data_IF_770482455148
#
_entry.id   IF_770482455148
#
_cell.length_a   1.000
_cell.length_b   1.000
_cell.length_c   1.000
_cell.angle_alpha   90.00
_cell.angle_beta   90.00
_cell.angle_gamma   90.00
#
_symmetry.space_group_name_H-M   'P 1'
#
loop_
_entity.id
_entity.type
_entity.pdbx_description
1 polymer ?
#
# COMPACT_ATOMS: atom_id res chain seq x y z
N UNK A 1 -4.60 10.31 11.82
CA UNK A 1 -3.91 9.93 10.31
C UNK A 1 -2.44 9.81 10.62
N UNK A 2 -2.16 8.37 10.19
CA UNK A 2 -0.36 8.57 11.02
C UNK A 2 0.28 8.92 9.17
N UNK A 3 1.94 9.01 9.41
CA UNK A 3 2.54 9.46 8.55
C UNK A 3 3.25 7.79 8.04
N UNK A 4 2.92 7.67 6.53
CA UNK A 4 3.44 6.70 6.40
C UNK A 4 4.80 6.51 6.44
N UNK A 5 5.70 5.03 6.88
CA UNK A 5 6.91 5.40 7.09
C UNK A 5 7.59 3.64 6.77
N UNK A 6 8.90 3.55 5.65
CA UNK A 6 9.36 2.57 5.25
C UNK A 6 9.08 1.12 6.98
N UNK A 7 9.35 1.78 8.13
CA UNK A 7 9.52 1.09 9.02
C UNK A 7 8.00 0.21 9.42
N UNK A 8 7.09 1.16 9.17
CA UNK A 8 5.26 0.72 9.52
C UNK A 8 5.13 -0.01 8.29
N UNK A 9 5.16 -0.22 7.17
CA UNK A 9 5.00 -1.17 6.07
C UNK A 9 5.61 -2.34 6.53
N UNK A 10 6.65 -1.94 6.71
CA UNK A 10 8.13 -3.61 7.31
C UNK A 10 7.47 -4.18 8.09
N UNK A 11 6.86 -3.66 8.93
CA UNK A 11 6.40 -4.57 10.42
C UNK A 11 4.22 -4.79 9.99
N UNK A 12 4.20 -4.44 9.20
CA UNK A 12 2.89 -4.95 8.60
C UNK A 12 2.91 -6.07 7.25
N UNK A 13 4.34 -6.33 7.02
CA UNK A 13 4.39 -7.57 5.68
C UNK A 13 3.73 -8.85 6.54
N UNK A 14 3.19 -9.21 5.60
CA UNK A 14 2.43 -10.44 5.95
C UNK A 14 1.24 -10.39 6.47
N UNK A 15 0.86 -8.91 6.95
CA UNK A 15 -0.71 -8.83 7.28
C UNK A 15 -1.71 -8.26 6.22
N UNK A 16 -2.90 -7.90 6.79
CA UNK A 16 -3.83 -7.39 5.40
C UNK A 16 -3.98 -6.23 6.47
N UNK A 17 -4.55 -5.01 5.33
CA UNK A 17 -4.97 -3.72 5.79
C UNK A 17 -6.34 -3.90 5.22
N UNK A 18 -7.26 -3.03 5.53
CA UNK A 18 -8.38 -2.74 5.19
C UNK A 18 -8.74 -1.52 4.12
N UNK A 19 -8.46 -1.58 3.34
CA UNK A 19 -9.06 -0.48 1.80
C UNK A 19 -10.11 -0.37 1.34
N UNK A 20 -10.71 0.88 1.42
CA UNK A 20 -12.22 1.32 1.24
C UNK A 20 -11.79 1.22 -0.31
N UNK A 21 -13.17 0.79 -1.15
CA UNK A 21 -13.06 0.76 -2.67
C UNK A 21 -14.71 1.23 -3.09
N UNK A 22 -15.49 1.20 -4.13
CA UNK A 22 -16.33 1.56 -4.49
C UNK A 22 -17.14 0.29 -3.75
N UNK A 23 -18.22 0.93 -3.30
CA UNK A 23 -19.42 -0.02 -2.73
C UNK A 23 -18.69 -1.10 -1.48
N UNK A 24 -17.57 -0.29 -1.24
CA UNK A 24 -17.41 -1.47 0.67
C UNK A 24 -15.81 -1.23 0.65
N UNK A 25 -15.45 -2.52 1.07
CA UNK A 25 -14.12 -2.86 1.81
C UNK A 25 -13.44 -3.69 1.13
N UNK A 26 -12.12 -4.48 1.32
CA UNK A 26 -11.47 -4.91 0.60
C UNK A 26 -10.14 -5.30 1.89
N UNK A 27 -10.11 -6.42 1.91
CA UNK A 27 -8.66 -6.79 2.60
C UNK A 27 -7.43 -6.75 1.23
N UNK A 28 -6.43 -6.04 1.58
CA UNK A 28 -5.35 -6.40 0.81
C UNK A 28 -3.74 -6.67 1.62
N UNK A 29 -2.85 -7.47 1.15
CA UNK A 29 -2.47 -8.13 1.77
C UNK A 29 -0.83 -6.92 1.50
N UNK A 30 -0.11 -6.50 2.59
CA UNK A 30 1.37 -6.39 2.75
C UNK A 30 1.67 -7.19 2.01
N UNK A 31 2.69 -7.42 1.16
CA UNK A 31 3.48 -8.27 0.34
C UNK A 31 5.12 -7.85 0.79
N UNK A 32 5.75 -6.51 0.78
CA UNK A 32 7.04 -6.02 0.30
C UNK A 32 7.21 -5.07 0.83
N UNK A 33 8.29 -4.56 1.25
CA UNK A 33 8.75 -2.84 1.05
C UNK A 33 10.51 -3.05 0.57
N UNK A 34 10.39 -1.85 -0.22
CA UNK A 34 11.80 -1.91 -0.96
C UNK A 34 12.38 -0.11 -0.41
N UNK A 35 13.23 -0.64 -0.03
CA UNK A 35 13.81 1.30 0.39
C UNK A 35 14.72 1.58 -0.68
N UNK A 36 14.42 2.78 -1.21
CA UNK A 36 15.32 3.12 -2.52
C UNK A 36 16.58 3.67 -1.63
N UNK A 37 17.56 4.39 -2.70
CA UNK A 37 18.43 4.65 -2.07
C UNK A 37 18.25 6.22 -2.10
N UNK A 38 18.76 7.05 -0.81
CA UNK A 38 18.54 7.97 -0.47
C UNK A 38 19.75 8.97 -0.72
N UNK A 39 19.21 9.98 -1.33
CA UNK A 39 20.20 11.27 -2.08
C UNK A 39 20.21 12.43 -1.72
N UNK A 40 21.48 12.85 -1.57
CA UNK A 40 21.78 14.28 -0.83
C UNK A 40 21.08 14.96 0.64
N UNK A 41 20.41 15.74 0.99
CA UNK A 41 19.96 16.63 1.87
C UNK A 41 18.60 15.66 3.01
N UNK A 42 17.98 15.05 1.76
CA UNK A 42 16.98 14.55 2.76
C UNK A 42 16.95 13.36 3.47
N UNK A 43 15.88 13.85 4.58
CA UNK A 43 15.85 13.39 5.74
C UNK A 43 15.32 11.68 5.81
N UNK A 44 14.33 11.46 5.21
CA UNK A 44 13.62 10.28 4.99
C UNK A 44 14.03 9.62 3.46
N UNK A 45 13.82 8.33 3.90
CA UNK A 45 14.21 7.68 2.52
C UNK A 45 13.18 7.39 2.16
N UNK A 46 13.19 7.50 1.22
CA UNK A 46 12.23 6.88 -0.05
C UNK A 46 12.30 5.50 -0.39
N UNK A 47 10.57 5.06 -0.30
CA UNK A 47 10.45 3.43 -0.17
C UNK A 47 9.32 3.62 -1.20
N UNK A 48 9.06 2.01 -1.71
CA UNK A 48 8.27 1.47 -2.40
C UNK A 48 7.43 0.28 -1.76
N UNK A 49 6.15 0.15 -1.42
CA UNK A 49 5.49 -0.23 -0.93
C UNK A 49 4.52 -1.74 -1.76
N UNK A 50 4.35 -2.59 -1.82
CA UNK A 50 3.50 -3.34 -2.57
C UNK A 50 2.39 -4.24 -1.88
N UNK A 51 1.52 -4.17 -2.07
CA UNK A 51 0.09 -4.63 -2.21
C UNK A 51 -0.67 -5.90 -3.16
N UNK A 52 -0.39 -6.74 -2.39
CA UNK A 52 -1.68 -8.02 -3.29
C UNK A 52 -3.43 -7.40 -2.78
N UNK A 53 -4.16 -7.26 -4.02
CA UNK A 53 -5.60 -7.34 -3.66
C UNK A 53 -6.45 -8.66 -4.11
N UNK A 54 -7.40 -8.32 -3.85
CA UNK A 54 -8.33 -9.75 -4.73
C UNK A 54 -8.39 -9.25 -5.93
N UNK A 55 -8.76 -10.05 -6.99
CA UNK A 55 -8.99 -9.73 -8.53
C UNK A 55 -10.67 -8.96 -8.67
N UNK A 56 -10.23 -8.27 -9.03
CA UNK A 56 -11.98 -6.97 -8.91
C UNK A 56 -11.86 -6.06 -10.35
N UNK A 57 -13.07 -5.81 -10.74
CA UNK A 57 -12.87 -4.63 -11.80
C UNK A 57 -13.06 -3.16 -12.13
N UNK A 58 -12.66 -2.96 -10.28
CA UNK A 58 -11.85 -1.79 -9.85
C UNK A 58 -10.26 -1.83 -9.81
N UNK A 59 -9.90 -2.04 -10.99
CA UNK A 59 -8.28 -1.56 -11.11
C UNK A 59 -7.86 -0.15 -11.62
N UNK A 60 -8.63 0.46 -10.65
CA UNK A 60 -7.49 2.05 -11.04
C UNK A 60 -6.24 2.39 -10.22
N UNK A 61 -5.63 3.34 -11.12
CA UNK A 61 -5.14 3.93 -9.94
C UNK A 61 -5.49 5.09 -9.00
N UNK A 62 -5.09 5.28 -7.94
CA UNK A 62 -6.13 6.61 -7.47
C UNK A 62 -5.51 6.53 -5.82
N UNK A 63 -5.99 7.36 -5.13
CA UNK A 63 -5.75 7.47 -3.88
C UNK A 63 -6.96 6.62 -2.79
N UNK A 64 -6.36 6.02 -2.27
CA UNK A 64 -7.34 5.08 -1.29
C UNK A 64 -7.28 5.08 0.43
N UNK A 65 -7.79 5.42 0.83
CA UNK A 65 -8.79 4.80 2.53
C UNK A 65 -8.26 3.78 2.91
N UNK A 66 -7.55 3.51 4.26
CA UNK A 66 -7.29 2.40 4.41
C UNK A 66 -7.58 2.49 6.17
N UNK A 67 -7.71 0.87 6.91
CA UNK A 67 -7.66 1.04 8.10
C UNK A 67 -6.61 0.09 8.38
N UNK A 68 -5.40 0.52 9.42
CA UNK A 68 -4.68 -0.64 9.57
C UNK A 68 -5.17 -1.72 10.83
N UNK A 69 -4.08 -2.67 11.12
CA UNK A 69 -4.71 -3.92 12.16
C UNK A 69 -4.80 -3.35 13.38
N UNK A 70 -4.21 -2.03 13.64
CA UNK A 70 -4.73 -1.43 15.16
C UNK A 70 -5.58 -0.40 15.16
N UNK A 71 -6.36 -0.29 13.82
CA UNK A 71 -7.30 0.72 14.00
C UNK A 71 -7.24 1.91 13.42
N UNK A 72 -5.90 2.38 13.51
CA UNK A 72 -5.60 3.67 12.28
C UNK A 72 -5.56 3.85 11.18
N UNK A 73 -5.75 5.42 10.48
CA UNK A 73 -6.24 5.18 9.61
C UNK A 73 -5.51 5.66 8.26
N UNK A 74 -4.94 5.28 7.52
CA UNK A 74 -3.64 5.67 6.05
C UNK A 74 -4.70 5.92 4.46
N UNK A 75 -4.61 6.83 4.62
CA UNK A 75 -4.68 7.33 3.02
C UNK A 75 -3.64 7.09 2.43
N UNK A 76 -3.17 6.57 0.92
CA UNK A 76 -2.42 6.23 -0.07
C UNK A 76 -2.42 6.40 -1.83
N UNK A 77 -1.85 6.56 -1.90
CA UNK A 77 -1.60 6.64 -3.76
C UNK A 77 -0.85 5.08 -4.39
N UNK A 78 -2.73 4.10 -5.16
CA UNK A 78 -2.05 3.14 -5.60
C UNK A 78 -1.72 2.86 -6.42
N UNK A 79 -0.67 2.09 -7.30
CA UNK A 79 -0.63 2.02 -9.00
C UNK A 79 -1.10 0.86 -9.10
N UNK A 80 -1.61 -0.07 -9.78
CA UNK A 80 -2.25 -1.10 -10.21
C UNK A 80 -0.78 -1.70 -11.04
N UNK A 81 0.16 -2.38 -11.25
CA UNK A 81 1.42 -2.96 -11.44
C UNK A 81 1.21 -3.78 -12.41
N UNK A 82 0.32 -4.98 -11.95
CA UNK A 82 0.19 -6.64 -12.43
C UNK A 82 -0.92 -6.92 -11.91
N UNK A 83 -1.34 -8.51 -12.72
CA UNK A 83 -2.92 -8.43 -12.52
C UNK A 83 -2.66 -9.98 -12.95
N UNK A 84 -3.19 -10.92 -12.27
CA UNK A 84 -3.88 -11.78 -12.35
C UNK A 84 -5.10 -12.47 -12.50
N UNK A 85 -5.86 -13.88 -12.87
CA UNK A 85 -7.17 -13.97 -12.86
C UNK A 85 -7.56 -13.99 -11.11
N UNK A 86 -6.59 -13.91 -10.14
CA UNK A 86 -6.90 -14.40 -8.77
C UNK A 86 -6.20 -13.05 -7.65
N UNK A 87 -5.55 -12.20 -8.54
CA UNK A 87 -5.39 -10.79 -7.25
C UNK A 87 -4.63 -9.87 -8.49
N UNK A 88 -4.39 -8.68 -7.64
CA UNK A 88 -3.96 -7.44 -8.75
C UNK A 88 -2.76 -6.69 -7.51
N UNK A 89 -1.94 -6.99 -8.16
CA UNK A 89 -0.60 -6.47 -7.33
C UNK A 89 -0.64 -4.88 -7.25
N UNK A 90 -0.59 -3.93 -6.54
CA UNK A 90 -0.30 -2.73 -6.45
C UNK A 90 0.82 -2.04 -5.74
N UNK A 91 1.59 -1.09 -6.16
CA UNK A 91 2.95 -0.41 -5.90
C UNK A 91 2.68 0.88 -5.40
N UNK A 92 2.65 1.01 -4.44
CA UNK A 92 2.72 2.73 -3.59
C UNK A 92 3.96 3.23 -3.58
N UNK A 93 4.57 4.41 -4.26
CA UNK A 93 5.55 5.25 -4.29
C UNK A 93 5.36 5.88 -3.14
N UNK A 94 6.75 5.93 -2.46
CA UNK A 94 6.65 7.01 -1.22
C UNK A 94 7.93 8.03 -1.14
N UNK A 95 7.93 9.23 -1.36
CA UNK A 95 9.49 9.76 -1.80
C UNK A 95 9.77 10.55 -0.80
#
# INVERSE_FOLDING_TARGET
>A
MIIPTADLFEALVGQDINVSIAGGTESWRVVSVKRREQHSLRTDQPFNVYLSAPASNDRRQGTRSSTLPNGESLEFFGVPVSATKDAISYELVFN
#
